data_IF_619585355738
#
_entry.id   IF_619585355738
#
_cell.length_a   1.000
_cell.length_b   1.000
_cell.length_c   1.000
_cell.angle_alpha   90.00
_cell.angle_beta   90.00
_cell.angle_gamma   90.00
#
_symmetry.space_group_name_H-M   'P 1'
#
loop_
_entity.id
_entity.type
_entity.pdbx_description
1 polymer ?
#
# COMPACT_ATOMS: atom_id res chain seq x y z
N UNK A 1 -9.97 -33.79 -21.93
CA UNK A 1 -9.47 -32.66 -21.44
C UNK A 1 -10.07 -31.42 -21.92
N UNK A 2 -10.60 -31.03 -20.60
CA UNK A 2 -11.37 -29.69 -21.61
C UNK A 2 -11.13 -28.29 -20.63
N UNK A 3 -10.14 -27.27 -22.30
CA UNK A 3 -9.71 -25.90 -21.89
C UNK A 3 -10.75 -25.49 -21.83
N UNK A 4 -11.19 -25.12 -20.61
CA UNK A 4 -12.33 -23.37 -20.13
C UNK A 4 -11.36 -22.37 -20.56
N UNK A 5 -11.81 -22.30 -21.43
CA UNK A 5 -11.67 -20.88 -22.56
C UNK A 5 -12.40 -19.87 -21.37
N UNK A 6 -11.23 -19.21 -20.63
CA UNK A 6 -12.20 -18.38 -19.53
C UNK A 6 -12.91 -17.11 -20.62
N UNK A 7 -13.76 -16.99 -20.00
CA UNK A 7 -14.71 -16.16 -20.63
C UNK A 7 -14.06 -14.65 -20.28
N UNK A 8 -13.21 -14.02 -21.54
CA UNK A 8 -13.24 -12.43 -21.82
C UNK A 8 -13.53 -11.24 -20.78
N UNK A 9 -15.27 -11.64 -21.00
CA UNK A 9 -16.03 -10.90 -20.06
C UNK A 9 -15.68 -10.61 -18.71
N UNK A 10 -15.94 -11.94 -17.91
CA UNK A 10 -15.31 -12.49 -16.58
C UNK A 10 -14.02 -12.05 -16.27
N UNK A 11 -13.24 -12.34 -17.45
CA UNK A 11 -11.59 -11.37 -16.67
C UNK A 11 -11.44 -10.06 -16.96
N UNK A 12 -12.30 -9.54 -17.68
CA UNK A 12 -12.49 -7.49 -17.77
C UNK A 12 -13.29 -7.52 -16.59
N UNK A 13 -13.73 -7.65 -16.25
CA UNK A 13 -14.75 -7.67 -15.02
C UNK A 13 -13.79 -7.36 -13.74
N UNK A 14 -13.14 -8.86 -13.45
CA UNK A 14 -11.94 -8.81 -12.40
C UNK A 14 -11.01 -8.27 -12.20
N UNK A 15 -10.81 -7.43 -13.65
CA UNK A 15 -9.62 -6.57 -13.51
C UNK A 15 -9.75 -5.40 -13.71
N UNK A 16 -11.14 -4.80 -13.48
CA UNK A 16 -11.88 -3.30 -12.63
C UNK A 16 -11.05 -3.04 -11.62
N UNK A 17 -11.36 -1.55 -11.31
CA UNK A 17 -10.76 -0.82 -9.90
C UNK A 17 -12.32 -1.42 -8.94
N UNK A 18 -11.93 -1.78 -7.69
CA UNK A 18 -12.81 -1.66 -6.76
C UNK A 18 -13.20 -0.51 -6.52
N UNK A 19 -14.22 -0.13 -6.30
CA UNK A 19 -14.53 1.26 -5.48
C UNK A 19 -14.34 1.11 -4.19
N UNK A 20 -14.87 0.06 -3.52
CA UNK A 20 -14.56 -0.10 -2.09
C UNK A 20 -12.85 -0.16 -1.52
N UNK A 21 -12.11 -0.51 -2.36
CA UNK A 21 -10.42 -0.33 -1.99
C UNK A 21 -10.34 0.89 -2.32
N UNK A 22 -10.44 1.76 -3.46
CA UNK A 22 -10.14 2.98 -3.68
C UNK A 22 -10.88 4.20 -2.75
N UNK A 23 -12.39 3.67 -2.32
CA UNK A 23 -12.89 4.29 -0.61
C UNK A 23 -12.50 3.84 0.67
N UNK A 24 -11.41 2.68 0.67
CA UNK A 24 -11.04 2.39 2.25
C UNK A 24 -10.03 3.27 2.15
N UNK A 25 -9.18 3.21 0.96
CA UNK A 25 -7.45 4.23 0.66
C UNK A 25 -7.89 5.86 0.89
N UNK A 26 -9.40 6.20 0.54
CA UNK A 26 -9.03 7.62 0.76
C UNK A 26 -9.94 8.19 1.75
N UNK A 27 -10.85 7.13 2.30
CA UNK A 27 -10.98 7.21 3.53
C UNK A 27 -9.63 7.18 4.75
N UNK A 28 -9.18 6.30 4.86
CA UNK A 28 -7.79 6.30 5.18
C UNK A 28 -7.50 7.81 5.31
N UNK A 29 -6.73 8.14 4.25
CA UNK A 29 -6.26 9.50 3.63
C UNK A 29 -6.64 10.31 4.64
N UNK A 30 -8.31 10.61 4.34
CA UNK A 30 -8.22 11.95 4.86
C UNK A 30 -8.85 11.59 6.24
N UNK A 31 -8.59 10.19 7.26
CA UNK A 31 -8.54 10.35 8.44
C UNK A 31 -7.23 10.58 8.43
N UNK A 32 -5.88 10.44 7.88
CA UNK A 32 -4.56 11.13 8.04
C UNK A 32 -4.62 12.41 7.96
N UNK A 33 -5.38 12.77 7.36
CA UNK A 33 -5.34 14.25 7.59
C UNK A 33 -5.66 15.41 8.43
N UNK A 34 -6.75 14.33 8.94
CA UNK A 34 -7.83 14.75 10.21
C UNK A 34 -6.83 14.88 11.77
N UNK A 35 -6.25 13.56 11.65
CA UNK A 35 -5.35 13.47 12.52
C UNK A 35 -4.01 13.93 12.66
N UNK A 36 -3.58 14.45 11.67
CA UNK A 36 -2.22 15.35 11.06
C UNK A 36 -2.83 16.80 11.77
N UNK A 37 -3.62 17.40 11.23
CA UNK A 37 -4.28 18.54 11.86
C UNK A 37 -4.57 18.67 13.27
N UNK A 38 -4.98 17.62 14.04
CA UNK A 38 -4.77 17.92 15.54
C UNK A 38 -3.65 17.96 16.08
N UNK A 39 -2.67 17.10 15.24
CA UNK A 39 -1.47 17.42 16.04
C UNK A 39 -0.90 18.14 15.69
N UNK A 40 -1.30 19.04 14.55
CA UNK A 40 -0.67 20.20 14.39
C UNK A 40 -1.09 21.38 15.22
N UNK A 41 -2.76 21.19 15.95
CA UNK A 41 -3.17 22.39 16.68
C UNK A 41 -2.96 22.07 17.82
N UNK A 42 -2.55 20.92 18.31
CA UNK A 42 -1.89 20.36 19.94
C UNK A 42 -0.01 20.34 19.87
N UNK A 43 0.26 20.74 19.00
CA UNK A 43 1.79 21.33 19.08
C UNK A 43 1.67 21.99 19.83
N UNK A 44 3.69 21.92 19.94
CA UNK A 44 4.41 22.35 21.28
C UNK A 44 4.81 23.78 20.20
N UNK A 45 4.86 25.07 20.94
CA UNK A 45 5.51 26.41 20.27
C UNK A 45 6.68 26.11 20.25
N UNK A 46 7.61 25.31 21.05
CA UNK A 46 9.40 24.97 21.20
C UNK A 46 9.03 24.58 20.14
N UNK A 47 10.59 24.76 19.38
CA UNK A 47 11.15 24.05 18.03
C UNK A 47 11.88 23.31 18.43
N UNK A 48 11.97 21.88 18.16
CA UNK A 48 13.10 20.92 18.80
C UNK A 48 14.51 21.55 17.50
N UNK A 49 15.70 21.51 18.53
CA UNK A 49 17.21 21.21 18.06
C UNK A 49 17.29 20.90 16.82
N UNK A 50 17.96 20.85 15.34
CA UNK A 50 18.34 20.10 14.70
C UNK A 50 19.46 19.23 15.46
N UNK A 51 19.20 18.24 14.85
CA UNK A 51 20.43 17.07 14.96
C UNK A 51 21.34 16.50 14.11
N UNK A 52 22.23 16.80 13.90
CA UNK A 52 23.31 16.63 12.78
C UNK A 52 23.53 15.18 12.17
N UNK A 53 23.09 14.92 10.76
CA UNK A 53 23.05 13.51 10.58
C UNK A 53 22.00 12.73 10.43
N UNK A 54 21.00 13.67 11.00
CA UNK A 54 19.44 12.91 11.00
C UNK A 54 18.96 12.97 9.37
N UNK A 55 19.47 13.50 8.68
CA UNK A 55 18.85 13.89 6.99
C UNK A 55 19.72 12.34 6.29
N UNK A 56 18.28 11.37 5.46
CA UNK A 56 18.81 10.16 4.91
C UNK A 56 17.91 9.98 3.49
N UNK A 57 18.01 11.31 3.34
CA UNK A 57 16.64 11.29 2.04
C UNK A 57 17.67 10.38 0.67
N UNK A 58 19.33 10.62 0.58
CA UNK A 58 19.39 10.36 -0.26
C UNK A 58 19.44 8.33 -0.14
N UNK A 59 19.03 7.36 0.46
CA UNK A 59 18.92 6.21 0.90
C UNK A 59 17.55 6.02 0.65
N UNK A 60 16.63 6.90 1.28
CA UNK A 60 14.93 6.98 0.35
C UNK A 60 15.13 6.77 -0.97
N UNK A 61 15.47 7.85 -1.59
CA UNK A 61 15.27 8.32 -3.10
C UNK A 61 16.00 7.07 -3.81
N UNK A 62 17.38 6.30 -3.61
CA UNK A 62 17.80 5.09 -3.79
C UNK A 62 16.64 4.18 -4.25
N UNK A 63 16.34 3.37 -2.45
CA UNK A 63 15.04 2.50 -2.47
C UNK A 63 13.84 2.88 -3.79
N UNK A 64 13.49 4.10 -3.36
CA UNK A 64 12.28 4.36 -4.44
C UNK A 64 13.08 4.13 -5.86
N UNK A 65 13.96 4.67 -6.08
CA UNK A 65 14.20 4.68 -7.64
C UNK A 65 14.48 2.44 -7.84
N UNK A 66 15.11 2.13 -6.82
CA UNK A 66 15.25 0.61 -7.17
C UNK A 66 14.01 -0.12 -7.31
N UNK A 67 13.31 0.35 -6.74
CA UNK A 67 11.69 -0.05 -6.61
C UNK A 67 10.92 0.46 -7.54
N UNK A 68 11.21 1.02 -8.10
CA UNK A 68 9.93 2.07 -9.44
C UNK A 68 11.14 0.51 -10.60
N UNK A 69 12.48 0.88 -10.61
CA UNK A 69 13.42 -0.54 -11.53
C UNK A 69 12.54 -1.60 -11.58
N UNK A 70 12.07 -2.52 -10.40
CA UNK A 70 11.87 -3.95 -10.38
C UNK A 70 10.47 -3.68 -10.90
N UNK A 71 10.12 -2.72 -10.43
CA UNK A 71 8.53 -3.08 -10.81
C UNK A 71 8.63 -2.56 -12.24
N UNK A 72 8.76 -2.09 -12.68
CA UNK A 72 8.84 -1.50 -14.21
C UNK A 72 10.13 -2.92 -14.82
N UNK A 73 10.69 -3.57 -14.64
CA UNK A 73 11.50 -4.61 -14.83
C UNK A 73 10.20 -5.85 -15.43
N UNK A 74 9.70 -6.16 -13.88
CA UNK A 74 8.92 -6.99 -14.12
C UNK A 74 7.49 -6.63 -14.30
N UNK A 75 7.15 -5.57 -15.04
CA UNK A 75 5.95 -5.17 -15.92
C UNK A 75 6.38 -5.76 -17.57
N UNK A 76 7.70 -5.07 -17.82
CA UNK A 76 8.17 -5.33 -19.20
C UNK A 76 8.43 -6.88 -19.30
N UNK A 77 8.91 -8.00 -18.05
CA UNK A 77 8.95 -9.22 -18.22
C UNK A 77 7.61 -9.97 -18.61
N UNK A 78 6.57 -9.27 -17.80
CA UNK A 78 5.26 -9.73 -17.66
C UNK A 78 4.63 -9.46 -19.20
N UNK A 79 4.74 -8.02 -19.72
CA UNK A 79 4.06 -7.72 -21.18
C UNK A 79 4.66 -9.35 -22.09
N UNK A 80 5.79 -9.56 -21.69
CA UNK A 80 6.43 -10.31 -23.09
C UNK A 80 5.39 -11.54 -22.92
N UNK A 81 4.98 -11.92 -21.97
CA UNK A 81 4.18 -13.10 -21.84
C UNK A 81 2.76 -13.21 -22.76
N UNK A 82 2.20 -13.84 -23.47
CA UNK A 82 0.82 -13.91 -23.70
C UNK A 82 -0.14 -13.91 -22.79
N UNK A 83 -0.22 -14.36 -21.81
CA UNK A 83 -1.57 -14.17 -20.66
C UNK A 83 -1.72 -13.37 -19.75
N UNK A 84 -0.80 -12.16 -19.58
CA UNK A 84 -0.77 -11.32 -18.91
C UNK A 84 -0.91 -9.81 -19.59
N UNK A 85 -0.92 -9.47 -20.72
CA UNK A 85 -1.91 -8.54 -21.46
C UNK A 85 -2.86 -7.83 -20.90
N UNK A 86 -2.19 -6.85 -20.28
CA UNK A 86 -3.78 -5.67 -19.33
C UNK A 86 -3.45 -5.76 -18.06
N UNK A 87 -2.33 -7.06 -17.35
CA UNK A 87 -2.18 -6.65 -15.75
C UNK A 87 -1.17 -5.57 -15.98
N UNK A 88 -1.42 -4.20 -14.73
CA UNK A 88 -0.23 -3.20 -14.27
C UNK A 88 -0.44 -4.12 -12.81
N UNK A 89 0.76 -3.82 -12.14
CA UNK A 89 1.18 -3.75 -11.17
C UNK A 89 0.67 -2.67 -9.97
N UNK A 90 0.71 -1.89 -10.95
CA UNK A 90 0.81 -0.67 -9.66
C UNK A 90 -1.02 -0.47 -9.37
N UNK A 91 -1.62 -1.19 -10.42
CA UNK A 91 -3.30 -1.49 -9.64
C UNK A 91 -3.76 -2.51 -9.32
N UNK A 92 -3.05 -3.59 -9.34
CA UNK A 92 -3.27 -4.70 -8.75
C UNK A 92 -3.69 -4.98 -7.47
N UNK A 93 -3.17 -4.08 -6.60
CA UNK A 93 -3.80 -4.00 -5.33
C UNK A 93 -5.15 -4.23 -5.22
N UNK A 94 -5.64 -2.78 -5.85
CA UNK A 94 -6.79 -2.11 -6.29
C UNK A 94 -8.17 -2.56 -7.13
N UNK A 95 -7.91 -3.85 -7.42
CA UNK A 95 -8.40 -5.06 -8.46
C UNK A 95 -9.58 -5.09 -7.56
N UNK A 96 -10.56 -5.28 -8.18
CA UNK A 96 -11.92 -6.50 -7.62
C UNK A 96 -11.73 -7.78 -7.47
N UNK A 97 -10.87 -8.36 -8.37
CA UNK A 97 -10.30 -9.43 -8.15
C UNK A 97 -9.48 -9.57 -6.97
N UNK A 98 -8.78 -8.55 -6.34
CA UNK A 98 -8.05 -8.48 -4.93
C UNK A 98 -8.98 -8.94 -3.76
N UNK A 99 -10.48 -7.81 -4.02
CA UNK A 99 -11.26 -7.90 -2.64
C UNK A 99 -12.24 -8.92 -2.95
N UNK A 100 -12.20 -9.55 -3.81
CA UNK A 100 -13.06 -11.14 -4.09
C UNK A 100 -12.12 -12.24 -3.48
N UNK A 101 -10.71 -12.32 -3.48
CA UNK A 101 -10.09 -13.15 -2.52
C UNK A 101 -9.42 -12.60 -1.20
N UNK A 102 -9.67 -11.50 -1.32
CA UNK A 102 -9.70 -11.37 1.19
C UNK A 102 -11.07 -11.39 1.40
N UNK A 103 -12.23 -11.03 0.96
CA UNK A 103 -13.37 -11.46 1.50
C UNK A 103 -13.67 -12.88 1.21
N UNK A 104 -13.11 -13.94 0.41
CA UNK A 104 -13.36 -15.11 0.96
C UNK A 104 -12.12 -15.70 2.00
N UNK A 105 -10.92 -15.03 1.88
CA UNK A 105 -9.64 -15.11 2.71
C UNK A 105 -10.42 -14.80 4.43
N UNK A 106 -11.23 -14.07 4.59
CA UNK A 106 -11.37 -13.55 5.73
C UNK A 106 -12.90 -14.03 6.08
N UNK A 107 -13.79 -14.50 5.11
CA UNK A 107 -14.83 -15.68 5.25
C UNK A 107 -14.56 -17.07 6.11
N UNK A 108 -14.76 -17.26 7.19
CA UNK A 108 -14.19 -18.66 8.27
C UNK A 108 -15.61 -19.16 7.34
N UNK A 109 -15.61 -19.76 6.03
CA UNK A 109 -16.47 -20.89 5.60
C UNK A 109 -16.27 -22.20 5.93
N UNK A 110 -17.79 -22.74 6.57
CA UNK A 110 -17.47 -23.87 7.20
C UNK A 110 -16.67 -25.00 6.81
N UNK A 111 -15.66 -25.40 7.59
CA UNK A 111 -14.15 -26.45 7.25
C UNK A 111 -12.96 -25.68 7.60
N UNK A 112 -12.45 -26.09 9.31
CA UNK A 112 -11.75 -25.33 9.49
C UNK A 112 -10.78 -26.30 8.93
N UNK A 113 -9.61 -25.30 9.23
CA UNK A 113 -7.88 -25.99 8.70
C UNK A 113 -7.04 -25.82 9.50
N UNK A 114 -6.33 -26.00 10.24
CA UNK A 114 -4.80 -25.24 11.04
C UNK A 114 -4.49 -24.39 10.22
N UNK A 115 -3.95 -24.24 8.69
CA UNK A 115 -3.59 -23.40 8.63
C UNK A 115 -4.26 -21.62 8.32
N UNK A 116 -5.64 -21.90 8.64
CA UNK A 116 -6.37 -20.44 8.38
C UNK A 116 -6.26 -19.99 9.73
N UNK A 117 -6.00 -20.70 10.80
CA UNK A 117 -5.55 -19.97 11.63
C UNK A 117 -4.68 -19.14 12.01
N UNK A 118 -3.55 -19.47 11.45
CA UNK A 118 -2.33 -18.08 10.96
C UNK A 118 -2.66 -16.96 10.43
N UNK A 119 -3.32 -17.92 8.54
CA UNK A 119 -4.03 -16.98 7.19
C UNK A 119 -4.22 -15.89 8.07
N UNK A 120 -5.87 -15.62 8.54
CA UNK A 120 -6.61 -14.74 8.66
C UNK A 120 -5.71 -13.55 9.48
N UNK A 121 -5.21 -13.60 10.82
CA UNK A 121 -4.36 -13.13 11.70
C UNK A 121 -3.18 -12.06 10.51
N UNK A 122 -2.56 -12.95 9.64
CA UNK A 122 -1.36 -12.33 9.23
C UNK A 122 -2.27 -11.88 7.98
N UNK A 123 -3.07 -12.00 7.07
CA UNK A 123 -3.81 -11.11 6.80
C UNK A 123 -4.37 -9.83 6.62
N UNK A 124 -4.97 -9.84 7.90
CA UNK A 124 -5.69 -8.66 8.60
C UNK A 124 -4.12 -7.46 8.84
N UNK A 125 -2.93 -8.23 9.59
CA UNK A 125 -2.14 -7.46 10.12
C UNK A 125 -1.51 -6.68 8.79
N UNK A 126 -1.47 -7.47 7.70
CA UNK A 126 -0.87 -7.07 6.13
C UNK A 126 -1.64 -5.71 5.40
N UNK A 127 -3.15 -6.27 6.02
CA UNK A 127 -4.57 -5.26 5.10
C UNK A 127 -4.36 -4.09 6.02
N UNK A 128 -3.88 -4.20 8.05
CA UNK A 128 -3.56 -2.72 8.66
C UNK A 128 -2.29 -1.97 7.76
N UNK A 129 -1.68 -2.92 7.53
CA UNK A 129 -0.44 -2.00 7.49
C UNK A 129 -0.35 -1.69 6.10
N UNK A 130 -1.31 -2.07 5.10
CA UNK A 130 -1.57 -1.38 3.90
C UNK A 130 -2.60 -0.19 3.51
N UNK A 131 -3.28 -0.07 4.90
CA UNK A 131 -4.29 1.06 4.99
C UNK A 131 -3.74 2.13 5.77
N UNK A 132 -2.59 1.85 6.90
CA UNK A 132 -1.95 2.46 7.28
C UNK A 132 -1.22 3.40 6.66
N UNK A 133 -0.09 2.79 5.64
CA UNK A 133 0.13 3.43 4.65
C UNK A 133 -0.18 5.20 3.92
N UNK A 134 -1.27 4.97 3.15
CA UNK A 134 -2.13 6.30 3.19
C UNK A 134 -2.70 7.50 3.94
N UNK A 135 -2.87 6.81 5.33
CA UNK A 135 -2.94 6.97 6.56
C UNK A 135 -1.64 7.97 7.27
N UNK A 136 -0.87 7.73 7.18
CA UNK A 136 0.21 8.13 7.55
C UNK A 136 0.89 9.63 6.33
N UNK A 137 0.59 9.01 5.06
CA UNK A 137 0.59 9.47 3.95
C UNK A 137 -0.41 11.20 3.96
N UNK A 138 -1.15 10.54 4.45
CA UNK A 138 -2.36 12.16 4.48
C UNK A 138 -2.46 12.86 5.88
N UNK A 139 -1.93 12.20 7.05
CA UNK A 139 -0.84 12.91 8.76
C UNK A 139 -0.17 14.23 8.49
N UNK A 140 0.96 13.10 7.30
CA UNK A 140 2.30 14.00 6.43
C UNK A 140 1.64 15.45 6.38
N UNK A 141 0.87 15.43 5.59
CA UNK A 141 0.01 16.75 4.79
C UNK A 141 0.07 18.14 5.79
N UNK A 142 -0.53 17.70 7.04
CA UNK A 142 -0.86 19.11 8.00
C UNK A 142 0.29 18.99 9.06
N UNK A 143 -0.03 17.56 9.71
CA UNK A 143 1.52 17.40 10.67
C UNK A 143 2.22 17.61 10.16
N UNK A 144 3.37 17.64 9.15
CA UNK A 144 4.29 18.07 8.75
C UNK A 144 4.97 19.76 8.62
N UNK A 145 3.64 20.47 8.81
CA UNK A 145 4.04 22.03 9.07
C UNK A 145 4.17 22.34 10.49
N UNK A 146 4.50 21.29 11.55
CA UNK A 146 4.77 21.57 12.33
C UNK A 146 6.10 21.72 12.36
N UNK A 147 7.29 22.17 12.70
CA UNK A 147 8.64 22.24 12.11
C UNK A 147 9.59 21.47 12.94
N UNK A 148 9.08 21.10 14.50
CA UNK A 148 9.31 20.19 15.00
C UNK A 148 9.41 18.71 14.62
N UNK A 149 8.51 18.80 13.95
CA UNK A 149 8.19 17.19 12.86
C UNK A 149 9.19 17.18 11.56
N UNK A 150 9.71 18.05 11.66
CA UNK A 150 10.32 18.00 10.08
C UNK A 150 11.71 18.46 10.02
N UNK A 151 12.01 19.00 11.77
CA UNK A 151 13.36 19.75 11.46
C UNK A 151 14.67 18.38 11.53
N UNK A 152 14.27 16.99 12.10
CA UNK A 152 15.22 16.27 12.05
C UNK A 152 14.62 14.77 11.15
N UNK A 153 13.58 14.98 10.58
CA UNK A 153 13.29 14.28 9.62
C UNK A 153 13.98 13.65 8.70
N UNK A 154 13.81 12.13 8.28
CA UNK A 154 15.00 11.83 6.71
C UNK A 154 14.75 12.42 5.65
N UNK A 155 13.90 13.14 4.77
CA UNK A 155 13.56 14.21 3.84
C UNK A 155 14.82 15.47 4.22
N UNK A 156 15.21 16.02 5.49
CA UNK A 156 15.84 17.30 5.95
C UNK A 156 14.71 18.06 6.66
N UNK A 157 15.19 19.25 7.52
CA UNK A 157 14.50 20.00 8.18
C UNK A 157 13.34 20.68 7.14
N UNK A 158 12.75 20.79 5.99
CA UNK A 158 12.12 21.00 5.49
C UNK A 158 11.05 20.55 5.10
N UNK A 159 9.64 21.22 5.21
CA UNK A 159 8.35 20.10 5.48
C UNK A 159 8.09 19.70 3.54
N UNK A 160 8.75 20.54 2.73
CA UNK A 160 8.84 19.50 1.17
C UNK A 160 9.59 17.95 1.22
N UNK A 161 10.80 18.14 1.86
CA UNK A 161 11.87 16.99 2.09
C UNK A 161 11.02 15.38 3.01
N UNK A 162 10.38 16.38 4.31
CA UNK A 162 9.73 15.51 5.27
C UNK A 162 8.67 15.15 4.58
N UNK A 163 8.03 15.59 3.81
CA UNK A 163 6.45 15.19 3.11
C UNK A 163 6.85 14.00 2.14
N UNK A 164 8.22 14.78 1.01
CA UNK A 164 8.60 13.40 -0.02
C UNK A 164 8.88 12.19 0.70
N UNK A 165 9.70 12.21 1.96
CA UNK A 165 10.37 10.81 2.29
C UNK A 165 9.19 10.31 2.91
N UNK A 166 8.41 10.72 3.86
CA UNK A 166 6.98 10.03 4.30
C UNK A 166 6.07 9.48 3.02
N UNK A 167 6.06 9.63 2.33
CA UNK A 167 5.48 9.52 0.80
C UNK A 167 6.20 8.59 0.01
N UNK A 168 7.51 8.10 0.04
CA UNK A 168 8.01 7.14 -0.64
C UNK A 168 8.16 5.90 0.21
N UNK A 169 8.36 6.66 1.56
CA UNK A 169 8.19 5.57 2.71
C UNK A 169 7.23 4.50 2.78
N UNK A 170 5.90 5.37 2.68
CA UNK A 170 4.36 4.74 2.33
C UNK A 170 4.21 3.97 1.10
N UNK A 171 4.64 4.65 -0.28
CA UNK A 171 4.16 4.03 -0.75
C UNK A 171 5.29 2.33 -1.12
N UNK A 172 6.17 2.64 -0.53
CA UNK A 172 7.30 1.38 -1.45
C UNK A 172 6.50 0.26 -0.31
N UNK A 173 6.22 0.57 1.05
CA UNK A 173 5.66 0.32 1.95
C UNK A 173 3.51 -0.64 1.82
N UNK A 174 3.29 0.02 1.37
CA UNK A 174 2.13 -0.23 0.64
C UNK A 174 2.35 -1.68 -0.30
N UNK A 175 3.35 -1.15 -1.38
CA UNK A 175 3.27 -1.94 -2.55
C UNK A 175 3.89 -3.57 -1.94
N UNK A 176 4.84 -3.09 -0.95
CA UNK A 176 5.44 -4.55 -0.57
C UNK A 176 4.42 -5.44 0.60
N UNK A 177 3.15 -4.68 1.43
CA UNK A 177 2.21 -5.32 1.26
C UNK A 177 1.43 -5.54 0.81
N UNK A 178 0.90 -5.15 -0.01
CA UNK A 178 -0.10 -5.79 -1.40
C UNK A 178 0.24 -6.98 -1.75
N UNK A 179 1.58 -7.19 -2.01
CA UNK A 179 2.74 -8.06 -2.96
C UNK A 179 2.53 -9.55 -1.54
N UNK A 180 2.65 -9.20 -0.48
CA UNK A 180 2.60 -9.81 0.35
C UNK A 180 1.51 -10.99 0.87
N UNK A 181 0.02 -9.66 0.47
CA UNK A 181 -0.96 -9.98 0.71
C UNK A 181 -1.72 -10.70 -0.34
N UNK A 182 -1.14 -10.17 -2.02
CA UNK A 182 -1.30 -11.43 -3.23
C UNK A 182 -1.51 -12.78 -2.63
N UNK A 183 0.29 -12.94 -1.40
CA UNK A 183 0.50 -14.40 -1.58
C UNK A 183 0.08 -14.83 -0.64
N UNK A 184 -0.98 -14.43 0.22
CA UNK A 184 -1.51 -15.00 1.70
C UNK A 184 -3.22 -15.08 1.40
N UNK A 185 -3.39 -14.63 0.27
CA UNK A 185 -4.98 -14.27 -0.08
C UNK A 185 -5.24 -15.73 -0.70
N UNK A 186 -6.50 -16.29 -0.32
CA UNK A 186 -6.73 -17.83 -1.70
C UNK A 186 -7.31 -17.66 -2.75
N UNK A 187 -6.71 -18.36 -3.60
CA UNK A 187 -7.22 -18.33 -5.23
C UNK A 187 -9.34 -18.34 -5.36
N UNK A 188 -9.19 -18.12 -6.11
CA UNK A 188 -10.46 -18.78 -6.65
C UNK A 188 -11.07 -19.53 -7.62
N UNK A 189 -9.83 -20.56 -7.10
CA UNK A 189 -9.99 -21.99 -8.39
C UNK A 189 -9.39 -23.10 -7.78
N UNK A 190 -10.36 -23.76 -6.52
CA UNK A 190 -10.03 -25.25 -6.94
C UNK A 190 -11.25 -25.58 -5.56
N UNK A 191 -12.63 -25.77 -6.76
CA UNK A 191 -13.24 -26.95 -6.08
C UNK A 191 -13.14 -27.93 -7.13
#
# INVERSE_FOLDING_TARGET
MAVTSRDPARQSQANRLSRLSLAMLATAFAAGIAAGAVSYVRRSPAVQGHVAGSNGIAFEIVVAVVSVAVVAGVQVWQARRPRSAGYSLWTAPLRVNAMSRLGLTLRIGCGFRVPDLIRAPAVLLVLLIALYSPFRMGEQVIGGLDPSSTVNAWGGPTYLGALLAHWLDAIVIFYVAAFVLKSLLVTTGRR
#
